data_IF_470665451222
#
_entry.id   IF_470665451222
#
_cell.length_a   1.000
_cell.length_b   1.000
_cell.length_c   1.000
_cell.angle_alpha   90.00
_cell.angle_beta   90.00
_cell.angle_gamma   90.00
#
_symmetry.space_group_name_H-M   'P 1'
#
loop_
_entity.id
_entity.type
_entity.pdbx_description
1 polymer ?
#
# COMPACT_ATOMS: atom_id res chain seq x y z
N UNK A 1 4.16 -6.88 4.58
CA UNK A 1 4.48 -8.12 5.75
C UNK A 1 5.73 -8.32 6.56
N UNK A 2 6.77 -8.61 5.78
CA UNK A 2 7.88 -8.81 6.25
C UNK A 2 8.93 -7.79 7.47
N UNK A 3 8.66 -6.60 7.47
CA UNK A 3 9.05 -5.70 7.77
C UNK A 3 8.35 -5.72 9.31
N UNK A 4 6.97 -6.05 9.50
CA UNK A 4 6.11 -5.90 10.62
C UNK A 4 6.29 -7.19 11.31
N UNK A 5 6.94 -8.14 10.52
CA UNK A 5 7.11 -9.47 11.29
C UNK A 5 8.50 -9.16 11.90
N UNK A 6 9.31 -8.51 11.34
CA UNK A 6 10.85 -8.33 11.65
C UNK A 6 10.60 -6.93 12.91
N UNK A 7 10.13 -5.92 12.68
CA UNK A 7 9.92 -4.81 13.87
C UNK A 7 9.21 -5.47 14.72
N UNK A 8 8.14 -6.38 15.20
CA UNK A 8 8.00 -7.37 15.95
C UNK A 8 8.19 -8.30 16.87
N UNK A 9 9.22 -8.91 15.87
CA UNK A 9 10.09 -9.69 16.01
C UNK A 9 11.18 -8.98 17.07
N UNK A 10 11.93 -8.58 16.40
CA UNK A 10 13.11 -7.76 16.66
C UNK A 10 12.78 -6.38 17.45
N UNK A 11 11.64 -5.74 17.43
CA UNK A 11 11.44 -5.01 18.89
C UNK A 11 12.08 -5.58 20.18
N UNK A 12 11.55 -7.08 20.10
CA UNK A 12 12.47 -7.61 21.28
C UNK A 12 13.79 -7.96 21.70
N UNK A 13 14.24 -7.39 20.88
CA UNK A 13 15.64 -7.31 20.45
C UNK A 13 16.05 -6.57 19.55
N UNK A 14 16.26 -5.20 19.95
CA UNK A 14 16.84 -4.08 19.24
C UNK A 14 17.91 -3.96 18.20
N UNK A 15 19.30 -5.27 19.72
CA UNK A 15 20.03 -5.49 19.48
C UNK A 15 20.53 -6.31 18.08
N UNK A 16 19.22 -7.34 18.18
CA UNK A 16 19.61 -7.87 16.68
C UNK A 16 19.05 -7.10 15.18
N UNK A 17 18.38 -6.57 15.59
CA UNK A 17 18.09 -5.55 14.45
C UNK A 17 19.16 -4.77 14.02
N UNK A 18 20.10 -4.14 14.82
CA UNK A 18 20.69 -3.54 14.54
C UNK A 18 22.04 -4.32 13.87
N UNK A 19 22.73 -5.27 14.42
CA UNK A 19 23.16 -6.06 14.21
C UNK A 19 23.08 -6.70 13.07
N UNK A 20 21.90 -7.40 12.68
CA UNK A 20 21.49 -7.84 11.03
C UNK A 20 21.61 -6.22 9.96
N UNK A 21 20.82 -5.17 10.27
CA UNK A 21 21.43 -4.05 9.71
C UNK A 21 22.95 -3.93 9.28
N UNK A 22 23.61 -3.53 10.15
CA UNK A 22 25.33 -3.53 10.26
C UNK A 22 25.76 -5.00 8.94
N UNK A 23 25.32 -6.13 9.24
CA UNK A 23 25.48 -7.42 8.49
C UNK A 23 25.76 -6.83 7.24
N UNK A 24 24.21 -6.49 6.95
CA UNK A 24 23.96 -6.11 5.24
C UNK A 24 24.56 -5.13 4.79
N UNK A 25 24.80 -4.23 5.91
CA UNK A 25 25.36 -3.19 5.29
C UNK A 25 27.09 -3.38 5.00
N UNK A 26 27.63 -3.80 5.95
CA UNK A 26 29.02 -4.74 5.67
C UNK A 26 29.05 -5.57 4.62
N UNK A 27 28.01 -6.03 3.81
CA UNK A 27 27.76 -6.88 2.99
C UNK A 27 28.14 -6.14 1.43
N UNK A 28 27.20 -5.29 1.29
CA UNK A 28 26.88 -4.33 0.22
C UNK A 28 28.12 -3.46 -0.02
N UNK A 29 29.19 -3.13 1.31
CA UNK A 29 30.08 -2.03 1.06
C UNK A 29 31.12 -3.33 0.87
N UNK A 30 31.65 -4.50 0.44
CA UNK A 30 32.37 -5.54 -0.57
C UNK A 30 32.11 -5.81 -1.57
N UNK A 31 31.32 -4.83 -2.07
CA UNK A 31 30.60 -5.31 -3.50
C UNK A 31 31.84 -4.13 -4.56
N UNK A 32 32.36 -4.30 -5.50
CA UNK A 32 32.58 -3.12 -6.70
C UNK A 32 31.41 -2.46 -7.25
N UNK A 33 31.25 -1.58 -6.56
CA UNK A 33 30.37 -0.40 -7.53
C UNK A 33 30.32 -0.29 -8.58
N UNK A 34 31.55 -0.57 -9.45
CA UNK A 34 31.87 0.11 -10.78
C UNK A 34 31.62 -1.14 -11.76
N UNK A 35 30.86 -2.71 -11.49
CA UNK A 35 30.50 -4.19 -11.83
C UNK A 35 29.21 -3.68 -12.02
N UNK A 36 28.32 -2.98 -10.89
CA UNK A 36 26.97 -2.83 -10.33
C UNK A 36 26.46 -1.95 -11.31
N UNK A 37 25.84 -2.43 -12.29
CA UNK A 37 24.27 -1.02 -13.08
C UNK A 37 23.06 -0.98 -12.25
N UNK A 38 22.93 -2.15 -11.59
CA UNK A 38 21.78 -1.61 -10.33
C UNK A 38 21.39 -3.03 -9.11
N UNK A 39 20.94 -2.20 -8.47
CA UNK A 39 20.70 -3.34 -7.44
C UNK A 39 18.85 -3.48 -7.60
N UNK A 40 18.38 -4.71 -7.89
CA UNK A 40 17.20 -4.90 -7.30
C UNK A 40 16.59 -6.16 -6.26
N UNK A 41 15.58 -5.44 -5.85
CA UNK A 41 15.17 -6.01 -4.56
C UNK A 41 13.60 -6.43 -4.78
N UNK A 42 13.03 -7.43 -4.28
CA UNK A 42 11.30 -7.71 -4.29
C UNK A 42 11.05 -7.63 -2.57
N UNK A 43 11.54 -7.39 -1.66
CA UNK A 43 10.96 -7.62 -0.16
C UNK A 43 10.66 -6.68 0.50
N UNK A 44 10.18 -6.21 1.51
CA UNK A 44 9.95 -5.34 2.40
C UNK A 44 10.53 -4.51 3.90
N UNK A 45 11.79 -5.91 3.90
CA UNK A 45 12.57 -5.97 5.11
C UNK A 45 13.71 -5.18 5.39
N UNK A 46 14.46 -5.19 6.14
CA UNK A 46 15.86 -4.27 6.84
C UNK A 46 16.88 -4.83 5.35
N UNK A 47 16.73 -5.86 5.01
CA UNK A 47 17.78 -5.50 3.96
C UNK A 47 17.29 -5.04 3.00
N UNK A 48 16.31 -4.72 2.69
CA UNK A 48 15.93 -3.55 1.40
C UNK A 48 16.09 -2.39 2.07
N UNK A 49 16.01 -1.92 3.18
CA UNK A 49 16.60 -0.92 3.76
C UNK A 49 17.89 -0.59 3.67
N UNK A 50 18.84 -1.44 4.16
CA UNK A 50 20.13 -1.58 3.86
C UNK A 50 20.75 -1.41 2.65
N UNK A 51 20.24 -2.06 1.31
CA UNK A 51 20.00 -2.17 -0.07
C UNK A 51 19.95 -0.69 -0.82
N UNK A 52 19.12 0.25 -0.13
CA UNK A 52 18.62 1.63 -0.55
C UNK A 52 19.63 2.33 -0.07
N UNK A 53 19.74 2.41 0.93
CA UNK A 53 20.83 3.01 1.47
C UNK A 53 22.55 3.50 1.01
N UNK A 54 22.30 1.93 0.68
CA UNK A 54 23.84 1.56 0.42
C UNK A 54 23.79 1.81 -1.20
N UNK A 55 22.77 2.23 -2.65
CA UNK A 55 22.44 2.38 -3.39
C UNK A 55 22.50 4.17 -3.40
N UNK A 56 21.59 4.87 -2.22
CA UNK A 56 21.74 6.12 -2.06
C UNK A 56 23.42 6.75 -1.88
N UNK A 57 24.46 6.19 -0.90
CA UNK A 57 25.36 6.09 -0.63
C UNK A 57 26.44 6.13 -1.76
N UNK A 58 26.59 5.21 -2.51
CA UNK A 58 27.24 4.72 -3.60
C UNK A 58 27.01 5.69 -5.13
N UNK A 59 25.18 6.27 -5.14
CA UNK A 59 24.95 6.34 -6.10
C UNK A 59 24.98 5.36 -7.27
N UNK A 60 24.44 3.88 -6.66
CA UNK A 60 23.93 3.10 -7.76
C UNK A 60 22.62 3.08 -7.40
N UNK A 61 22.27 2.75 -9.13
CA UNK A 61 20.79 2.78 -9.09
C UNK A 61 20.25 1.46 -8.01
N UNK A 62 18.96 1.91 -7.67
CA UNK A 62 17.96 1.31 -6.48
C UNK A 62 16.26 0.86 -7.37
N UNK A 63 16.01 -0.54 -7.29
CA UNK A 63 15.28 -1.03 -7.94
C UNK A 63 14.69 -1.37 -6.84
N UNK A 64 13.39 -1.23 -6.82
CA UNK A 64 12.14 -1.59 -5.73
C UNK A 64 11.20 -2.23 -6.73
N UNK A 65 11.06 -3.69 -6.95
CA UNK A 65 10.26 -4.58 -7.65
C UNK A 65 9.23 -4.45 -6.94
N UNK A 66 7.73 -4.99 -7.43
CA UNK A 66 6.69 -5.21 -7.12
C UNK A 66 6.01 -6.43 -7.58
N UNK A 67 5.96 -7.48 -6.68
CA UNK A 67 5.00 -8.96 -7.17
C UNK A 67 4.55 -8.99 -8.01
N UNK A 68 3.47 -8.14 -7.79
CA UNK A 68 1.94 -7.66 -8.99
C UNK A 68 1.79 -6.36 -9.19
N UNK A 69 1.59 -6.50 -10.72
CA UNK A 69 0.80 -4.33 -10.59
C UNK A 69 -0.86 -4.51 -10.57
N UNK A 70 -1.20 -3.49 -10.91
CA UNK A 70 -2.38 -3.13 -11.08
C UNK A 70 -3.00 -3.44 -12.37
N UNK A 71 -2.25 -3.96 -13.40
CA UNK A 71 -2.70 -4.54 -14.46
C UNK A 71 -2.43 -6.18 -14.79
N UNK A 72 -3.16 -7.10 -14.87
CA UNK A 72 -2.81 -8.48 -14.88
C UNK A 72 -1.69 -9.06 -15.45
N UNK A 73 -0.90 -9.71 -14.85
CA UNK A 73 0.04 -10.38 -15.87
C UNK A 73 1.39 -9.46 -16.41
N UNK A 74 1.77 -7.99 -15.67
CA UNK A 74 2.02 -7.22 -15.74
C UNK A 74 2.32 -6.79 -13.93
N UNK A 75 3.43 -5.87 -14.07
CA UNK A 75 3.88 -5.58 -13.12
C UNK A 75 4.69 -3.68 -12.78
N UNK A 76 5.14 -3.59 -11.84
CA UNK A 76 5.68 -1.78 -11.68
C UNK A 76 6.86 -1.93 -11.13
N UNK A 77 7.63 -0.94 -11.68
CA UNK A 77 9.26 -0.91 -10.46
C UNK A 77 9.21 0.51 -9.86
N UNK A 78 9.63 0.60 -9.06
CA UNK A 78 10.23 2.17 -8.23
C UNK A 78 11.94 2.16 -8.16
N UNK A 79 12.29 3.11 -8.47
CA UNK A 79 13.58 3.58 -7.62
C UNK A 79 13.76 4.24 -6.36
N UNK A 80 12.78 3.95 -5.59
CA UNK A 80 13.19 3.95 -3.80
C UNK A 80 12.18 2.77 -3.53
N UNK A 81 12.21 2.85 -1.90
CA UNK A 81 12.10 2.05 -1.09
C UNK A 81 10.45 2.19 -0.96
N UNK A 82 10.17 3.94 -1.12
CA UNK A 82 8.72 4.50 -0.83
C UNK A 82 7.63 3.47 -1.86
N UNK A 83 7.84 2.45 -3.03
CA UNK A 83 7.01 2.64 -3.57
C UNK A 83 5.93 3.45 -4.44
N UNK A 84 5.76 4.84 -4.45
CA UNK A 84 4.96 5.59 -4.60
C UNK A 84 5.52 6.27 -5.88
N UNK A 85 6.74 6.17 -6.00
CA UNK A 85 7.22 7.02 -7.35
C UNK A 85 7.72 5.73 -8.12
N UNK A 86 7.03 5.37 -9.19
CA UNK A 86 7.02 4.75 -10.13
C UNK A 86 5.84 4.80 -11.62
N UNK A 87 5.38 5.89 -11.55
CA UNK A 87 4.81 6.67 -12.75
C UNK A 87 5.65 7.20 -13.86
N UNK A 88 6.39 7.03 -14.83
CA UNK A 88 6.84 7.66 -15.32
C UNK A 88 6.11 8.96 -16.04
N UNK A 89 6.98 9.84 -15.65
CA UNK A 89 6.48 11.53 -16.26
C UNK A 89 6.11 11.60 -17.58
N UNK A 90 7.46 11.23 -18.39
CA UNK A 90 7.54 11.09 -19.43
C UNK A 90 5.59 10.96 -20.34
N UNK A 91 5.10 9.63 -19.85
CA UNK A 91 4.13 9.08 -20.50
C UNK A 91 2.54 10.05 -19.83
N UNK A 92 2.67 10.96 -18.51
CA UNK A 92 1.72 11.88 -18.21
C UNK A 92 1.60 13.26 -18.77
N UNK A 93 2.63 13.74 -18.87
CA UNK A 93 3.08 14.97 -20.07
C UNK A 93 2.47 15.14 -21.38
N UNK A 94 2.17 13.71 -22.19
CA UNK A 94 1.89 13.70 -23.30
C UNK A 94 0.38 13.70 -23.89
N UNK A 95 -0.35 14.18 -24.69
CA UNK A 95 -1.36 13.94 -24.87
C UNK A 95 -1.75 12.57 -25.36
N UNK A 96 -2.83 12.24 -25.70
CA UNK A 96 -3.23 10.86 -25.79
C UNK A 96 -3.27 10.28 -27.26
N UNK A 97 -3.34 9.31 -28.18
CA UNK A 97 -4.02 9.30 -29.33
C UNK A 97 -5.21 8.31 -29.06
N UNK A 98 -6.08 8.65 -30.48
CA UNK A 98 -7.26 7.72 -30.24
C UNK A 98 -7.00 6.60 -29.66
N UNK A 99 -6.33 5.63 -30.31
CA UNK A 99 -5.96 3.93 -29.52
C UNK A 99 -5.54 4.15 -27.92
N UNK A 100 -4.61 5.10 -27.53
CA UNK A 100 -4.57 4.95 -26.11
C UNK A 100 -5.69 5.57 -25.48
N UNK A 101 -6.50 6.47 -26.05
CA UNK A 101 -8.15 6.84 -25.47
C UNK A 101 -9.13 5.44 -25.16
N UNK A 102 -9.10 4.50 -25.98
CA UNK A 102 -9.84 3.41 -26.16
C UNK A 102 -8.98 2.74 -25.16
N UNK A 103 -7.66 2.24 -24.82
CA UNK A 103 -7.12 1.42 -23.69
C UNK A 103 -7.38 1.69 -22.49
N UNK A 104 -7.40 3.21 -22.11
CA UNK A 104 -7.63 3.90 -20.70
C UNK A 104 -8.78 3.28 -20.43
N UNK A 105 -9.62 3.45 -21.57
CA UNK A 105 -11.51 3.46 -21.12
C UNK A 105 -11.59 2.10 -20.82
N UNK A 106 -11.20 0.93 -21.54
CA UNK A 106 -11.00 -0.24 -21.16
C UNK A 106 -10.22 -0.61 -19.90
N UNK A 107 -9.10 -0.07 -19.74
CA UNK A 107 -8.38 -0.33 -17.88
C UNK A 107 -9.36 0.03 -16.74
N UNK A 108 -9.75 1.09 -17.21
CA UNK A 108 -10.44 2.10 -16.08
C UNK A 108 -11.76 1.26 -16.01
N UNK A 109 -12.63 0.47 -16.49
CA UNK A 109 -13.75 -0.02 -16.90
C UNK A 109 -13.85 -0.99 -15.74
N UNK A 110 -12.41 -2.24 -16.16
CA UNK A 110 -12.12 -3.60 -15.88
C UNK A 110 -11.51 -2.92 -14.77
N UNK A 111 -10.94 -1.69 -13.60
CA UNK A 111 -10.71 -1.50 -12.77
C UNK A 111 -12.02 -1.48 -11.66
N UNK A 112 -12.92 -0.46 -12.27
CA UNK A 112 -14.47 -0.55 -11.89
C UNK A 112 -15.04 -1.49 -11.47
N UNK A 113 -14.75 -2.66 -12.55
CA UNK A 113 -15.81 -3.91 -12.31
C UNK A 113 -14.75 -5.40 -11.28
N UNK A 114 -13.74 -5.25 -11.71
CA UNK A 114 -13.05 -6.44 -11.08
C UNK A 114 -12.40 -6.32 -9.71
N UNK A 115 -12.36 -5.20 -9.32
CA UNK A 115 -12.33 -4.94 -7.91
C UNK A 115 -10.82 -5.41 -7.78
N UNK A 116 -9.65 -5.06 -8.74
CA UNK A 116 -8.42 -6.23 -8.22
C UNK A 116 -8.07 -5.38 -6.88
N UNK A 117 -7.96 -6.82 -5.76
CA UNK A 117 -6.90 -6.46 -4.61
C UNK A 117 -5.43 -6.53 -4.98
N UNK A 118 -4.43 -5.71 -4.78
CA UNK A 118 -3.65 -5.67 -4.78
C UNK A 118 -2.86 -6.21 -4.18
N UNK A 119 -2.62 -7.52 -4.09
CA UNK A 119 -1.34 -8.51 -2.65
C UNK A 119 -2.47 -9.60 -3.21
N UNK A 120 -1.83 -10.26 -1.62
CA UNK A 120 -2.44 -11.58 -1.25
C UNK A 120 -4.08 -11.52 -0.97
N UNK A 121 -4.58 -12.24 -1.48
CA UNK A 121 -6.03 -12.29 -1.42
C UNK A 121 -6.86 -12.39 -0.11
N UNK A 122 -7.93 -12.96 -0.19
CA UNK A 122 -8.48 -12.69 1.60
C UNK A 122 -7.88 -14.22 2.34
N UNK A 123 -7.20 -13.60 3.33
CA UNK A 123 -6.42 -14.31 4.22
C UNK A 123 -7.49 -15.04 4.83
N UNK A 124 -8.48 -16.35 5.10
CA UNK A 124 -8.59 -16.79 5.84
C UNK A 124 -7.81 -17.17 7.28
N UNK A 125 -8.72 -16.69 8.26
CA UNK A 125 -8.27 -16.39 9.60
C UNK A 125 -7.79 -18.32 10.33
N UNK A 126 -8.68 -19.04 9.87
CA UNK A 126 -9.11 -20.05 9.79
C UNK A 126 -8.89 -21.10 8.89
N UNK A 127 -7.67 -21.59 8.09
CA UNK A 127 -7.86 -22.41 6.91
C UNK A 127 -7.15 -23.85 7.18
N UNK A 128 -7.39 -24.85 6.37
CA UNK A 128 -6.66 -26.23 6.09
C UNK A 128 -4.75 -25.26 5.96
N UNK A 129 -4.80 -24.47 4.89
CA UNK A 129 -3.36 -23.93 4.73
C UNK A 129 -2.99 -23.59 6.24
N UNK A 130 -3.57 -23.03 7.28
CA UNK A 130 -2.96 -22.03 7.82
C UNK A 130 -2.60 -23.06 8.84
N UNK A 131 -3.13 -24.51 8.93
CA UNK A 131 -3.34 -25.51 9.65
C UNK A 131 -1.56 -26.16 9.19
N UNK A 132 -1.66 -26.21 7.90
CA UNK A 132 -0.47 -27.37 7.41
C UNK A 132 0.70 -26.01 7.11
N UNK A 133 0.38 -24.78 7.50
CA UNK A 133 1.68 -23.83 7.61
C UNK A 133 1.96 -23.62 9.02
N UNK A 134 1.45 -23.79 10.33
CA UNK A 134 1.62 -24.57 11.61
C UNK A 134 2.46 -25.47 11.81
N UNK A 135 1.85 -26.35 11.26
CA UNK A 135 3.26 -27.74 11.30
C UNK A 135 4.39 -27.89 10.67
N UNK A 136 4.25 -27.18 9.51
CA UNK A 136 5.51 -26.45 8.59
C UNK A 136 6.50 -26.12 9.68
N UNK A 137 5.92 -24.94 9.86
CA UNK A 137 6.84 -23.81 10.66
C UNK A 137 7.09 -25.10 12.61
N UNK A 138 6.50 -25.66 12.78
CA UNK A 138 7.04 -26.38 14.15
C UNK A 138 8.09 -27.36 13.48
N UNK A 139 7.79 -28.16 12.14
CA UNK A 139 8.73 -28.89 12.19
C UNK A 139 10.40 -28.18 11.83
N UNK A 140 9.73 -27.20 11.43
CA UNK A 140 11.31 -25.62 10.47
C UNK A 140 11.73 -25.62 12.07
N UNK A 141 10.81 -25.39 12.88
CA UNK A 141 11.41 -24.39 14.54
C UNK A 141 12.20 -25.81 15.33
N UNK A 142 11.98 -27.38 15.22
CA UNK A 142 12.42 -28.47 15.77
C UNK A 142 13.53 -28.94 15.10
N UNK A 143 13.70 -28.65 13.89
CA UNK A 143 14.78 -29.22 12.86
C UNK A 143 16.21 -28.84 12.96
N UNK A 144 15.74 -27.41 14.36
CA UNK A 144 17.37 -26.57 14.34
C UNK A 144 17.62 -26.20 13.05
N UNK A 145 16.58 -25.50 12.39
CA UNK A 145 17.05 -24.41 11.01
C UNK A 145 16.52 -22.45 11.87
N UNK A 146 17.79 -22.92 13.33
CA UNK A 146 17.75 -21.51 13.74
C UNK A 146 18.77 -20.86 13.59
N UNK A 147 19.18 -20.65 12.10
CA UNK A 147 20.24 -20.21 11.26
C UNK A 147 19.47 -19.14 10.52
N UNK A 148 18.55 -19.77 9.82
CA UNK A 148 17.65 -18.50 9.67
C UNK A 148 16.97 -17.60 10.79
N UNK A 149 17.10 -17.00 11.25
CA UNK A 149 16.87 -16.18 12.42
C UNK A 149 15.82 -15.70 12.12
N UNK A 150 14.84 -15.54 10.83
CA UNK A 150 13.85 -15.24 10.16
C UNK A 150 12.23 -15.74 10.61
N UNK A 151 12.28 -17.22 10.59
CA UNK A 151 10.98 -17.73 10.81
C UNK A 151 10.45 -16.96 12.34
N UNK A 152 9.49 -16.71 12.88
CA UNK A 152 9.02 -16.46 13.99
C UNK A 152 8.49 -18.05 14.37
N UNK A 153 8.32 -18.12 15.67
CA UNK A 153 7.61 -19.28 16.55
C UNK A 153 6.36 -19.41 16.14
N UNK A 154 6.47 -20.97 16.25
CA UNK A 154 5.17 -21.25 15.80
C UNK A 154 4.03 -20.79 16.67
N UNK A 155 4.31 -20.66 18.03
CA UNK A 155 3.22 -20.32 19.29
C UNK A 155 3.18 -18.78 18.81
N UNK A 156 4.33 -18.20 18.35
CA UNK A 156 3.99 -16.30 18.50
C UNK A 156 2.92 -16.25 17.23
N UNK A 157 3.13 -17.39 15.82
CA UNK A 157 1.88 -17.27 14.94
C UNK A 157 0.74 -17.69 15.28
N UNK A 158 0.83 -18.46 15.90
CA UNK A 158 -0.75 -19.20 16.67
C UNK A 158 -1.70 -17.50 17.47
N UNK A 159 -0.51 -17.36 18.28
CA UNK A 159 -1.13 -16.29 18.85
C UNK A 159 -1.72 -14.91 18.47
N UNK A 160 -0.80 -14.62 17.07
CA UNK A 160 -1.11 -13.53 16.17
C UNK A 160 -2.31 -13.75 15.77
N UNK A 161 -2.59 -14.89 15.18
CA UNK A 161 -4.13 -15.03 14.64
C UNK A 161 -5.25 -15.72 15.47
N UNK A 162 -4.83 -15.63 16.82
CA UNK A 162 -5.72 -15.78 17.60
C UNK A 162 -6.29 -14.17 18.25
N UNK A 163 -4.99 -13.62 18.41
CA UNK A 163 -5.54 -11.88 18.65
C UNK A 163 -6.16 -11.58 17.69
N UNK A 164 -6.10 -11.45 16.35
CA UNK A 164 -6.81 -11.05 14.88
C UNK A 164 -7.99 -11.76 14.86
N UNK A 165 -7.95 -13.25 15.18
CA UNK A 165 -9.85 -13.42 15.09
C UNK A 165 -10.40 -13.06 16.61
N UNK A 166 -9.95 -12.43 17.90
CA UNK A 166 -10.74 -12.04 18.79
C UNK A 166 -10.78 -10.36 18.94
N UNK A 167 -9.63 -9.88 18.19
CA UNK A 167 -9.91 -8.31 18.01
C UNK A 167 -11.10 -8.31 16.64
N UNK A 168 -11.08 -8.73 16.08
CA UNK A 168 -12.10 -9.24 14.65
C UNK A 168 -13.80 -9.21 15.47
N UNK A 169 -14.20 -10.18 16.29
CA UNK A 169 -14.83 -10.40 16.75
C UNK A 169 -15.54 -8.99 17.79
N UNK A 170 -14.05 -8.48 18.64
CA UNK A 170 -14.55 -7.29 19.53
C UNK A 170 -14.76 -5.94 19.05
N UNK A 171 -14.44 -6.02 17.69
CA UNK A 171 -14.37 -4.62 17.05
C UNK A 171 -16.08 -4.63 16.43
N UNK A 172 -16.46 -5.73 15.76
CA UNK A 172 -17.88 -5.62 15.24
C UNK A 172 -19.05 -4.61 15.58
N UNK A 173 -18.78 -5.10 17.36
CA UNK A 173 -19.57 -3.78 17.88
C UNK A 173 -19.39 -2.20 18.36
N UNK A 174 -18.50 -1.96 17.59
CA UNK A 174 -18.13 -0.42 17.15
C UNK A 174 -18.22 0.41 15.69
N UNK A 175 -19.17 -0.82 14.42
CA UNK A 175 -19.60 -0.74 13.52
C UNK A 175 -20.52 -0.57 13.33
N UNK A 176 -21.29 0.35 12.27
CA UNK A 176 -22.28 1.38 12.52
C UNK A 176 -23.04 0.69 10.89
N UNK A 177 -23.97 0.62 10.35
CA UNK A 177 -24.76 0.41 9.16
C UNK A 177 -24.04 1.51 8.17
N UNK A 178 -23.90 1.57 7.63
CA UNK A 178 -23.05 2.47 6.23
C UNK A 178 -24.29 3.44 5.47
N UNK A 179 -24.80 4.79 6.10
CA UNK A 179 -25.76 5.32 5.56
C UNK A 179 -25.55 6.29 4.40
N UNK A 180 -25.86 6.42 3.36
CA UNK A 180 -25.97 6.82 2.14
C UNK A 180 -26.17 8.29 1.88
N UNK A 181 -27.48 8.23 2.63
CA UNK A 181 -28.03 9.81 2.78
C UNK A 181 -27.39 10.92 3.46
N UNK A 182 -26.17 10.37 4.18
CA UNK A 182 -25.52 11.30 4.57
C UNK A 182 -24.92 12.17 3.80
N UNK A 183 -24.05 13.06 4.23
CA UNK A 183 -22.79 14.07 3.50
C UNK A 183 -21.96 13.60 4.24
N UNK A 184 -20.85 12.91 3.44
CA UNK A 184 -19.51 12.54 4.03
C UNK A 184 -18.26 12.04 3.24
N UNK A 185 -17.11 12.44 3.99
CA UNK A 185 -15.87 11.73 3.46
C UNK A 185 -15.46 10.17 3.48
N UNK A 186 -14.75 9.85 3.40
CA UNK A 186 -14.42 8.43 3.54
C UNK A 186 -13.18 8.33 3.31
N UNK A 187 -12.19 7.56 4.66
CA UNK A 187 -11.25 7.27 5.38
C UNK A 187 -10.81 5.81 5.33
N UNK A 188 -10.29 5.12 3.97
CA UNK A 188 -9.89 3.39 4.08
C UNK A 188 -8.55 3.57 4.88
N UNK A 189 -8.42 2.78 5.66
CA UNK A 189 -8.06 2.43 6.72
C UNK A 189 -6.82 1.54 6.47
N UNK A 190 -5.63 1.70 6.59
CA UNK A 190 -4.53 1.23 5.65
C UNK A 190 -4.28 -0.36 6.93
N UNK A 191 -3.67 -1.66 6.47
CA UNK A 191 -3.31 -2.17 7.23
C UNK A 191 -2.56 -1.70 8.57
N UNK A 192 -2.76 -2.15 9.62
CA UNK A 192 -2.03 -1.13 10.93
C UNK A 192 -0.34 -1.50 10.74
N UNK A 193 -0.39 -2.63 9.94
CA UNK A 193 1.03 -2.74 9.60
C UNK A 193 1.48 -3.08 8.02
N UNK A 194 0.94 -1.83 7.58
CA UNK A 194 1.92 -2.07 5.95
C UNK A 194 3.12 -1.33 5.83
N UNK A 195 4.05 -1.79 5.18
CA UNK A 195 4.73 -1.67 4.78
C UNK A 195 5.21 -0.08 4.36
N UNK A 196 4.35 0.22 3.50
CA UNK A 196 4.46 1.27 2.81
C UNK A 196 4.06 2.02 3.76
N UNK A 197 3.03 2.37 4.97
CA UNK A 197 2.69 2.96 6.00
C UNK A 197 4.42 3.39 7.34
N UNK A 198 4.84 1.46 7.58
CA UNK A 198 5.61 1.80 8.45
C UNK A 198 7.04 2.60 7.77
N UNK A 199 6.97 2.18 6.46
CA UNK A 199 8.40 2.98 6.08
C UNK A 199 8.36 4.51 5.59
N UNK A 200 7.59 4.86 4.61
CA UNK A 200 7.19 5.95 3.56
C UNK A 200 6.33 6.84 4.40
N UNK A 201 5.37 6.24 5.42
CA UNK A 201 4.39 7.32 5.72
C UNK A 201 4.67 7.16 7.22
N UNK A 202 5.76 6.73 8.13
CA UNK A 202 5.99 6.72 9.26
C UNK A 202 5.18 7.24 10.52
N UNK A 203 4.81 8.79 9.99
CA UNK A 203 4.64 9.75 10.63
C UNK A 203 2.97 9.48 11.11
N UNK A 204 2.26 8.89 10.15
CA UNK A 204 0.77 8.31 10.01
C UNK A 204 0.78 6.99 10.73
N UNK A 205 1.79 6.61 11.05
CA UNK A 205 1.68 5.17 11.52
C UNK A 205 0.06 4.74 12.58
N UNK A 206 0.01 6.01 13.46
CA UNK A 206 -1.28 6.18 14.71
C UNK A 206 -1.90 6.78 13.73
N UNK A 207 -3.02 5.85 12.63
CA UNK A 207 -4.10 6.36 11.87
C UNK A 207 -5.51 6.76 12.64
N UNK A 208 -5.35 6.53 14.06
CA UNK A 208 -6.32 6.48 15.38
C UNK A 208 -6.22 8.41 15.27
N UNK A 209 -4.78 8.77 15.13
CA UNK A 209 -4.97 10.19 15.64
C UNK A 209 -4.92 10.88 13.91
N UNK A 210 -4.48 10.50 13.20
CA UNK A 210 -4.95 10.75 11.41
C UNK A 210 -6.12 11.30 11.94
N UNK A 211 -7.15 9.74 11.72
CA UNK A 211 -8.84 10.29 12.33
C UNK A 211 -9.18 11.19 13.00
N UNK A 212 -8.42 11.24 14.43
CA UNK A 212 -8.62 12.41 15.12
C UNK A 212 -9.33 14.38 15.02
N UNK A 213 -7.55 13.97 14.05
CA UNK A 213 -7.13 15.46 13.51
C UNK A 213 -8.35 15.47 12.19
N UNK A 214 -8.51 14.74 11.31
CA UNK A 214 -9.21 14.84 10.36
C UNK A 214 -10.82 15.03 10.89
N UNK A 215 -11.31 14.55 12.14
CA UNK A 215 -12.50 14.84 12.55
C UNK A 215 -12.71 15.95 13.11
N UNK A 216 -11.53 17.06 13.57
CA UNK A 216 -11.79 18.16 14.22
C UNK A 216 -11.67 19.45 13.12
N UNK A 217 -10.89 18.70 11.74
CA UNK A 217 -10.94 19.65 10.58
C UNK A 217 -12.13 19.38 9.75
N UNK A 218 -13.33 18.58 9.52
CA UNK A 218 -14.18 18.27 9.09
C UNK A 218 -15.69 19.52 9.35
N UNK A 219 -16.50 19.89 8.05
CA UNK A 219 -16.72 20.76 8.04
C UNK A 219 -18.40 20.23 9.20
N UNK A 220 -19.19 20.57 9.94
CA UNK A 220 -20.37 20.29 10.69
C UNK A 220 -21.74 19.09 10.25
N UNK A 221 -21.69 19.99 9.06
CA UNK A 221 -23.21 18.91 8.16
C UNK A 221 -22.24 17.50 7.60
N UNK A 222 -20.86 17.36 8.15
CA UNK A 222 -20.16 15.86 6.92
C UNK A 222 -19.77 14.94 8.53
N UNK A 223 -19.98 13.71 8.09
CA UNK A 223 -18.93 12.83 9.09
C UNK A 223 -18.09 12.41 7.72
N UNK A 224 -17.17 11.52 8.90
CA UNK A 224 -16.34 10.64 8.03
C UNK A 224 -16.60 8.80 8.38
N UNK A 225 -16.73 8.69 6.74
CA UNK A 225 -16.61 6.97 6.97
C UNK A 225 -15.41 6.21 6.98
N UNK A 226 -15.17 5.44 8.42
CA UNK A 226 -13.78 4.62 8.64
C UNK A 226 -14.07 3.42 7.87
N UNK A 227 -13.15 2.88 7.15
CA UNK A 227 -13.24 0.96 7.10
C UNK A 227 -12.08 0.80 6.99
N UNK A 228 -12.07 -0.68 7.59
CA UNK A 228 -10.68 -1.57 7.99
C UNK A 228 -10.47 -2.13 6.26
N UNK A 229 -9.42 -2.80 6.20
CA UNK A 229 -9.12 -3.74 4.85
C UNK A 229 -9.32 -5.18 4.86
N UNK A 230 -10.14 -5.32 3.99
CA UNK A 230 -10.92 -6.69 3.96
C UNK A 230 -9.96 -8.26 4.39
N UNK A 231 -8.70 -8.04 3.84
CA UNK A 231 -7.74 -9.39 3.70
C UNK A 231 -7.18 -9.27 5.50
N UNK A 232 -7.40 -7.87 6.18
CA UNK A 232 -6.57 -7.53 7.72
C UNK A 232 -7.55 -7.48 8.74
N UNK A 233 -9.01 -7.54 8.77
CA UNK A 233 -9.52 -7.96 9.64
C UNK A 233 -9.09 -8.57 10.94
N UNK A 234 -8.96 -7.37 11.86
CA UNK A 234 -8.69 -7.67 13.10
C UNK A 234 -7.17 -7.45 13.24
N UNK A 235 -6.49 -7.06 12.11
CA UNK A 235 -4.73 -6.41 12.83
C UNK A 235 -4.98 -5.18 13.21
N UNK A 236 -5.72 -4.38 12.93
CA UNK A 236 -5.88 -3.06 13.34
C UNK A 236 -5.67 -2.96 14.81
N UNK A 237 -5.41 -2.25 15.91
CA UNK A 237 -5.26 -2.65 17.39
C UNK A 237 -6.66 -2.65 18.01
N UNK A 238 -7.17 -2.63 18.75
CA UNK A 238 -8.48 -2.91 19.37
C UNK A 238 -8.98 -1.37 20.26
N UNK A 239 -7.75 -0.89 20.66
CA UNK A 239 -7.30 0.12 21.59
C UNK A 239 -7.77 1.41 20.03
N UNK A 240 -7.18 1.34 18.99
CA UNK A 240 -7.33 2.36 17.79
C UNK A 240 -8.85 2.66 17.19
N UNK A 241 -9.67 1.31 17.21
CA UNK A 241 -10.91 1.43 16.86
C UNK A 241 -11.90 1.92 18.03
N UNK A 242 -11.25 1.45 19.72
CA UNK A 242 -12.46 1.90 20.50
C UNK A 242 -12.08 3.73 20.61
N UNK A 243 -11.26 4.20 20.27
CA UNK A 243 -10.71 5.49 20.21
C UNK A 243 -11.73 6.38 18.94
N UNK A 244 -11.24 5.63 17.57
CA UNK A 244 -12.33 6.72 16.38
C UNK A 244 -13.67 6.16 17.07
N UNK A 245 -14.23 5.04 17.31
CA UNK A 245 -15.44 5.20 17.63
C UNK A 245 -16.21 5.86 19.07
N UNK A 246 -15.22 6.41 19.86
CA UNK A 246 -15.93 7.83 20.08
C UNK A 246 -16.08 8.89 19.68
N UNK A 247 -15.60 9.54 18.84
CA UNK A 247 -15.87 10.59 17.69
C UNK A 247 -16.73 10.77 17.06
N UNK A 248 -17.12 11.80 17.44
CA UNK A 248 -19.02 12.28 16.66
C UNK A 248 -19.41 12.23 15.63
N UNK A 249 -18.50 12.51 15.10
CA UNK A 249 -18.75 12.64 13.42
C UNK A 249 -17.96 11.76 12.67
N UNK A 250 -17.67 10.88 13.51
CA UNK A 250 -16.83 9.29 12.72
C UNK A 250 -17.65 8.17 12.95
N UNK A 251 -17.90 7.47 11.79
CA UNK A 251 -18.37 6.10 11.49
C UNK A 251 -17.39 5.51 11.49
N UNK A 252 -17.34 4.00 12.28
CA UNK A 252 -16.65 2.73 11.27
C UNK A 252 -17.58 2.12 10.76
N UNK A 253 -17.55 1.76 9.54
CA UNK A 253 -18.01 1.04 8.31
C UNK A 253 -17.95 -0.41 8.48
N UNK A 254 -18.78 -1.80 8.85
CA UNK A 254 -17.90 -2.98 8.05
C UNK A 254 -17.29 -2.96 7.10
N UNK A 255 -16.05 -3.98 7.30
CA UNK A 255 -14.81 -4.04 6.04
C UNK A 255 -15.64 -4.68 4.61
N UNK A 256 -17.08 -5.26 5.19
CA UNK A 256 -17.85 -5.87 4.14
C UNK A 256 -18.35 -5.12 3.14
N UNK A 257 -18.85 -3.75 3.44
CA UNK A 257 -19.54 -3.32 2.65
C UNK A 257 -18.55 -2.38 1.29
N UNK A 258 -19.39 -2.72 0.07
CA UNK A 258 -18.57 -2.31 -1.25
C UNK A 258 -17.52 -0.79 -1.06
N UNK A 259 -16.43 -0.86 -1.58
CA UNK A 259 -15.42 0.22 -1.35
C UNK A 259 -16.05 1.44 -2.56
N UNK A 260 -16.25 0.93 -3.73
CA UNK A 260 -16.62 1.13 -4.66
C UNK A 260 -18.35 2.30 -4.51
N UNK A 261 -18.92 1.67 -3.54
CA UNK A 261 -20.39 2.11 -3.50
C UNK A 261 -20.21 3.45 -2.12
N UNK A 262 -19.55 2.98 -1.58
CA UNK A 262 -18.79 4.30 -1.03
C UNK A 262 -17.73 5.30 -1.39
N UNK A 263 -17.40 5.04 -2.41
CA UNK A 263 -16.74 6.37 -3.22
C UNK A 263 -17.95 7.33 -3.90
N UNK A 264 -18.31 6.13 -5.01
CA UNK A 264 -19.39 6.83 -5.37
C UNK A 264 -20.80 7.96 -5.03
N UNK A 265 -20.30 7.88 -3.86
CA UNK A 265 -21.66 8.74 -3.14
C UNK A 265 -20.64 9.68 -2.45
N UNK A 266 -19.62 9.50 -1.92
CA UNK A 266 -18.74 10.32 -1.05
C UNK A 266 -18.38 11.99 -1.62
N UNK A 267 -18.23 12.77 -0.94
CA UNK A 267 -18.20 14.35 -1.25
C UNK A 267 -16.91 14.25 -1.62
N UNK A 268 -15.71 13.58 -0.84
CA UNK A 268 -14.15 12.72 -1.23
C UNK A 268 -13.49 11.84 -0.83
N UNK A 269 -12.65 11.16 -0.89
CA UNK A 269 -11.77 10.76 -0.19
C UNK A 269 -10.97 11.09 0.61
N UNK A 270 -10.08 11.35 2.15
CA UNK A 270 -8.98 11.11 2.73
C UNK A 270 -7.99 10.44 2.73
N UNK A 271 -7.12 10.13 2.35
CA UNK A 271 -6.18 9.19 2.28
C UNK A 271 -4.49 9.54 2.77
N UNK A 272 -3.81 8.71 3.16
CA UNK A 272 -2.19 8.65 3.08
C UNK A 272 -1.77 8.29 2.09
N UNK A 273 -1.64 6.85 1.78
CA UNK A 273 -1.64 6.18 0.38
C UNK A 273 -2.13 5.19 -0.21
N UNK A 274 -3.60 5.44 0.42
CA UNK A 274 -4.12 4.30 -0.04
C UNK A 274 -4.64 3.97 -1.67
N UNK A 275 -4.46 2.60 -2.32
CA UNK A 275 -5.30 2.35 -3.94
C UNK A 275 -6.18 3.49 -4.08
N UNK A 276 -7.33 3.25 -2.77
CA UNK A 276 -8.68 4.01 -2.94
C UNK A 276 -8.83 5.39 -3.32
N UNK A 277 -7.74 5.88 -2.94
CA UNK A 277 -7.45 7.46 -3.58
C UNK A 277 -7.77 7.32 -5.02
N UNK A 278 -6.56 6.41 -5.57
CA UNK A 278 -6.74 6.31 -6.82
C UNK A 278 -8.28 5.90 -8.00
N UNK A 279 -8.40 4.80 -6.78
CA UNK A 279 -10.37 4.08 -7.55
C UNK A 279 -11.04 5.40 -7.34
N UNK A 280 -11.10 6.36 -6.39
CA UNK A 280 -11.91 7.84 -6.18
C UNK A 280 -11.34 8.58 -7.43
N UNK A 281 -10.17 8.44 -7.57
CA UNK A 281 -10.05 9.94 -8.95
C UNK A 281 -10.79 9.09 -10.58
N UNK A 282 -10.54 7.96 -10.38
CA UNK A 282 -11.93 6.98 -11.62
C UNK A 282 -13.54 7.49 -11.34
N UNK A 283 -13.84 7.77 -10.12
CA UNK A 283 -15.10 8.03 -10.12
C UNK A 283 -15.44 9.59 -10.07
N UNK A 284 -14.29 10.47 -9.93
CA UNK A 284 -14.04 11.29 -10.42
C UNK A 284 -14.33 12.20 -9.12
N UNK A 285 -13.94 11.77 -8.25
CA UNK A 285 -14.12 12.23 -6.56
C UNK A 285 -13.08 13.04 -5.63
N UNK A 286 -12.95 13.40 -5.04
CA UNK A 286 -11.94 14.92 -4.88
C UNK A 286 -11.04 13.59 -4.53
N UNK A 287 -9.33 14.15 -4.22
CA UNK A 287 -9.08 13.26 -3.08
C UNK A 287 -8.02 14.20 -2.53
N UNK A 288 -8.88 14.23 -0.82
CA UNK A 288 -7.41 14.57 0.27
C UNK A 288 -6.28 14.38 0.42
N UNK A 289 -5.02 14.09 0.11
CA UNK A 289 -3.95 13.37 0.96
C UNK A 289 -3.25 14.06 1.56
N UNK A 290 -2.95 13.39 2.92
CA UNK A 290 -1.95 13.54 3.84
C UNK A 290 -0.52 13.39 3.73
N UNK A 291 -0.27 12.97 2.38
CA UNK A 291 1.28 12.34 2.07
C UNK A 291 1.36 12.45 0.69
N UNK A 292 2.48 11.72 0.38
CA UNK A 292 2.58 11.34 -0.49
C UNK A 292 2.41 9.95 -1.49
N UNK A 293 0.91 9.46 -1.99
CA UNK A 293 0.45 8.79 -2.94
C UNK A 293 1.44 8.49 -4.45
N UNK A 294 1.22 7.09 -4.89
CA UNK A 294 1.71 7.16 -6.74
C UNK A 294 0.95 8.13 -7.50
N UNK A 295 -0.33 8.26 -7.36
CA UNK A 295 -1.17 9.01 -7.99
C UNK A 295 -1.16 10.39 -7.68
N UNK A 296 -0.60 11.14 -6.77
CA UNK A 296 -0.20 12.58 -6.66
C UNK A 296 0.08 12.95 -7.98
N UNK A 297 -0.85 13.84 -8.19
CA UNK A 297 -0.66 14.37 -9.37
C UNK A 297 -1.05 16.22 -9.67
N UNK A 298 -0.87 17.26 -10.09
CA UNK A 298 -1.52 18.37 -10.38
C UNK A 298 -2.62 18.70 -10.61
N UNK A 299 -3.30 19.11 -10.39
CA UNK A 299 -4.98 19.65 -10.05
C UNK A 299 -6.02 18.26 -10.31
N UNK A 300 -5.09 17.10 -9.74
CA UNK A 300 -5.88 15.63 -9.23
C UNK A 300 -5.92 15.51 -7.91
N UNK A 301 -5.33 15.62 -7.32
CA UNK A 301 -5.40 15.66 -5.94
C UNK A 301 -5.46 16.91 -5.32
N UNK A 302 -5.73 16.87 -3.66
CA UNK A 302 -5.71 18.29 -2.67
C UNK A 302 -4.25 17.91 -1.39
N UNK A 303 -3.26 18.34 -1.95
CA UNK A 303 -2.26 18.05 -0.95
C UNK A 303 -2.02 18.45 0.30
N UNK A 304 -1.97 18.00 1.35
CA UNK A 304 -1.61 18.21 3.03
C UNK A 304 -0.26 18.29 3.27
N UNK A 305 0.87 19.62 3.21
CA UNK A 305 2.14 19.23 3.52
C UNK A 305 1.81 19.09 4.91
N UNK A 306 0.99 20.15 5.52
CA UNK A 306 1.48 20.12 7.24
C UNK A 306 0.05 19.68 7.56
N UNK A 307 -0.28 18.11 8.07
CA UNK A 307 -1.05 17.65 8.14
C UNK A 307 -1.47 18.20 9.91
N UNK A 308 -0.40 18.38 10.65
CA UNK A 308 -0.53 18.44 12.38
C UNK A 308 -1.16 20.07 12.30
N UNK A 309 -1.24 20.92 11.05
CA UNK A 309 -2.13 21.87 11.78
C UNK A 309 -3.42 22.06 10.49
N UNK A 310 -4.09 21.83 11.48
CA UNK A 310 -5.45 21.50 11.37
C UNK A 310 -6.18 22.95 10.73
N UNK A 311 -5.98 23.93 10.64
CA UNK A 311 -6.47 24.86 9.75
C UNK A 311 -6.28 24.43 8.13
N UNK A 312 -4.82 23.98 7.81
CA UNK A 312 -4.14 23.80 6.56
C UNK A 312 -4.93 22.52 5.97
N UNK A 313 -5.55 21.62 7.06
CA UNK A 313 -6.09 20.14 6.81
C UNK A 313 -7.80 20.72 6.33
N UNK A 314 -8.02 21.74 7.67
CA UNK A 314 -9.84 22.34 6.95
C UNK A 314 -9.54 22.74 5.41
N UNK A 315 -9.13 23.38 5.38
CA UNK A 315 -8.98 24.32 4.52
C UNK A 315 -8.96 23.13 2.74
N UNK A 316 -7.68 22.31 2.83
CA UNK A 316 -7.98 21.74 1.86
C UNK A 316 -9.28 20.51 1.49
N UNK A 317 -9.89 20.29 2.79
CA UNK A 317 -11.13 19.36 3.09
C UNK A 317 -12.12 20.23 2.67
N UNK A 318 -12.62 21.68 3.02
CA UNK A 318 -13.08 22.47 2.14
C UNK A 318 -13.66 22.64 0.74
N UNK A 319 -11.87 22.99 -0.02
CA UNK A 319 -11.52 22.96 -0.69
C UNK A 319 -12.28 21.68 -2.36
N UNK A 320 -11.64 20.46 -1.36
CA UNK A 320 -12.68 19.21 -1.87
C UNK A 320 -13.94 19.28 -2.29
N UNK A 321 -14.79 19.58 -1.16
CA UNK A 321 -16.20 19.80 -1.56
C UNK A 321 -16.92 20.13 -2.66
N UNK A 322 -16.31 21.34 -3.51
CA UNK A 322 -16.68 21.88 -4.63
C UNK A 322 -15.76 21.48 -5.65
N UNK A 323 -14.80 20.17 -5.43
CA UNK A 323 -13.92 20.68 -6.52
C UNK A 323 -14.19 19.17 -7.49
N UNK A 324 -14.00 19.49 -8.93
CA UNK A 324 -14.94 19.12 -9.47
C UNK A 324 -13.48 18.75 -10.18
N UNK A 325 -12.96 16.92 -10.22
CA UNK A 325 -12.05 16.07 -11.27
C UNK A 325 -11.91 16.27 -12.73
N UNK A 326 -10.96 16.71 -13.35
CA UNK A 326 -11.09 16.51 -14.69
C UNK A 326 -10.75 15.53 -15.32
N UNK A 327 -11.89 15.23 -16.15
CA UNK A 327 -11.36 13.49 -16.46
C UNK A 327 -10.61 13.48 -17.43
N UNK A 328 -9.53 14.53 -18.38
CA UNK A 328 -8.64 14.16 -19.30
C UNK A 328 -7.49 13.72 -18.63
N UNK A 329 -7.33 14.88 -17.28
CA UNK A 329 -5.78 14.42 -16.55
C UNK A 329 -6.03 13.22 -16.28
N UNK A 330 -7.26 12.39 -15.65
CA UNK A 330 -7.47 10.70 -15.03
C UNK A 330 -6.93 10.20 -16.27
N UNK A 331 -7.23 10.57 -17.56
CA UNK A 331 -7.04 9.38 -18.39
C UNK A 331 -5.33 9.76 -18.30
N UNK A 332 -5.13 10.65 -18.69
CA UNK A 332 -3.59 11.23 -18.66
C UNK A 332 -2.86 10.38 -17.67
N UNK A 333 -3.02 10.15 -16.52
CA UNK A 333 -3.06 9.56 -15.00
C UNK A 333 -2.89 7.75 -15.27
N UNK A 334 -3.81 7.49 -15.88
CA UNK A 334 -4.29 6.25 -16.26
C UNK A 334 -3.06 5.51 -17.58
N UNK A 335 -2.89 6.47 -18.34
CA UNK A 335 -2.26 5.99 -19.78
C UNK A 335 -0.61 5.68 -19.06
N UNK A 336 -0.04 6.94 -18.40
CA UNK A 336 1.16 6.80 -17.68
C UNK A 336 1.36 6.00 -16.99
N UNK A 337 0.15 5.40 -16.08
CA UNK A 337 0.17 4.14 -15.20
C UNK A 337 0.07 3.09 -15.93
N UNK A 338 -0.43 2.93 -16.92
CA UNK A 338 -0.43 1.28 -18.36
C UNK A 338 0.48 1.30 -18.56
N UNK A 339 1.39 2.72 -19.29
CA UNK A 339 2.81 2.69 -19.75
C UNK A 339 3.73 2.19 -19.06
N UNK A 340 3.39 2.88 -17.50
CA UNK A 340 4.63 2.80 -17.12
C UNK A 340 5.05 0.78 -16.42
N UNK A 341 3.85 0.52 -16.23
CA UNK A 341 3.81 -0.93 -16.31
C UNK A 341 4.57 -2.04 -17.29
N UNK A 342 5.36 -3.03 -16.54
CA UNK A 342 6.20 -4.03 -17.38
C UNK A 342 5.83 -5.27 -17.53
N UNK A 343 5.82 -5.85 -18.27
CA UNK A 343 4.97 -7.69 -18.51
C UNK A 343 5.90 -8.15 -17.79
N UNK A 344 5.34 -9.74 -17.71
CA UNK A 344 5.51 -10.61 -16.46
C UNK A 344 4.95 -10.25 -15.19
N UNK A 345 4.53 -11.20 -14.14
CA UNK A 345 3.90 -11.24 -12.77
C UNK A 345 4.70 -12.57 -12.39
N UNK A 346 4.96 -12.32 -11.15
CA UNK A 346 5.64 -13.26 -10.12
C UNK A 346 4.53 -14.26 -9.44
N UNK A 347 3.46 -13.95 -10.01
CA UNK A 347 2.10 -15.19 -9.52
C UNK A 347 1.52 -14.94 -11.00
N UNK A 348 0.89 -16.44 -11.22
CA UNK A 348 -0.05 -17.37 -12.03
C UNK A 348 -1.44 -17.14 -11.58
N UNK A 349 -1.58 -16.98 -10.43
CA UNK A 349 -2.75 -16.31 -10.02
C UNK A 349 -2.42 -16.01 -8.19
N UNK A 350 -2.93 -14.56 -7.69
CA UNK A 350 -2.55 -14.44 -6.44
C UNK A 350 -2.17 -14.92 -5.58
N UNK A 351 -1.59 -16.10 -5.23
CA UNK A 351 -1.08 -16.92 -4.52
C UNK A 351 -0.15 -18.12 -4.92
N UNK A 352 0.61 -18.36 -6.20
CA UNK A 352 1.32 -19.16 -6.69
C UNK A 352 2.54 -18.82 -7.00
N UNK A 353 3.64 -18.89 -7.22
CA UNK A 353 4.52 -18.53 -8.17
C UNK A 353 4.78 -19.17 -9.52
N UNK A 354 4.65 -17.93 -10.81
CA UNK A 354 4.79 -18.75 -11.77
C UNK A 354 6.04 -18.79 -12.29
N UNK A 355 6.89 -20.10 -11.89
CA UNK A 355 8.20 -20.84 -12.94
C UNK A 355 8.47 -20.88 -14.32
N UNK A 356 7.40 -20.94 -15.20
CA UNK A 356 7.69 -20.61 -16.42
C UNK A 356 8.59 -20.17 -17.00
N UNK A 357 9.60 -20.80 -17.86
CA UNK A 357 10.50 -20.28 -18.84
C UNK A 357 10.21 -18.34 -19.38
N UNK A 358 9.35 -18.57 -19.95
CA UNK A 358 8.47 -17.13 -20.56
C UNK A 358 8.06 -16.37 -19.64
N UNK A 359 7.64 -16.27 -18.20
CA UNK A 359 7.96 -15.72 -17.16
C UNK A 359 8.59 -15.35 -16.53
N UNK A 360 9.71 -15.88 -16.42
CA UNK A 360 11.16 -15.78 -16.08
C UNK A 360 12.20 -14.68 -16.82
N UNK A 361 11.69 -15.13 -18.39
CA UNK A 361 12.16 -14.01 -19.13
C UNK A 361 11.63 -12.99 -19.14
N UNK A 362 10.60 -12.54 -19.18
CA UNK A 362 9.81 -11.36 -19.17
C UNK A 362 10.17 -10.27 -17.97
N UNK A 363 10.48 -11.20 -16.64
CA UNK A 363 10.77 -10.72 -15.53
C UNK A 363 12.34 -10.41 -15.48
N UNK A 364 13.08 -10.80 -16.33
CA UNK A 364 14.01 -10.36 -16.31
C UNK A 364 14.59 -9.55 -17.53
N UNK A 365 13.80 -9.44 -18.89
CA UNK A 365 14.13 -8.28 -20.00
C UNK A 365 13.45 -6.98 -19.15
N UNK A 366 12.30 -7.06 -18.51
CA UNK A 366 11.94 -5.83 -17.88
C UNK A 366 12.51 -5.27 -16.93
N UNK A 367 13.30 -6.24 -16.24
CA UNK A 367 13.85 -5.75 -15.41
C UNK A 367 15.64 -4.82 -15.71
N UNK A 368 15.94 -5.27 -16.51
CA UNK A 368 17.01 -4.62 -17.65
C UNK A 368 16.51 -3.42 -18.17
N UNK A 369 15.60 -3.69 -18.49
CA UNK A 369 14.46 -2.16 -19.39
C UNK A 369 14.56 -1.32 -18.28
N UNK A 370 14.31 -1.70 -16.87
CA UNK A 370 13.95 -0.51 -15.79
C UNK A 370 15.58 -0.05 -15.37
N UNK A 371 16.42 -0.81 -15.31
CA UNK A 371 17.89 -0.58 -14.96
C UNK A 371 18.44 0.24 -15.96
N UNK A 372 18.36 0.09 -17.23
CA UNK A 372 18.79 1.13 -17.95
C UNK A 372 17.66 2.58 -18.48
N UNK A 373 16.73 2.43 -17.70
CA UNK A 373 15.60 3.75 -18.09
C UNK A 373 16.58 5.12 -16.88
N UNK A 374 16.47 6.20 -17.90
CA UNK A 374 16.98 7.69 -17.23
C UNK A 374 16.19 8.32 -16.71
N UNK A 375 14.71 8.23 -17.25
CA UNK A 375 13.55 9.22 -17.00
C UNK A 375 13.01 9.59 -15.92
N UNK A 376 12.63 10.92 -15.91
CA UNK A 376 11.97 11.13 -14.12
C UNK A 376 10.57 10.34 -14.36
N UNK A 377 10.00 10.33 -12.80
CA UNK A 377 8.71 9.91 -11.95
C UNK A 377 7.97 11.27 -11.71
N UNK A 378 6.38 10.94 -11.93
CA UNK A 378 5.38 11.30 -11.68
C UNK A 378 5.65 11.84 -10.31
#
# INVERSE_FOLDING_TARGET
>A
GHLFRELVLYRKNRNKLIKSMTGYLEFFEKLNKDDLLCIVNNGEGVLNIAAWLYCVKSKTKFIQNNWCGMIPGKRYMSKDILKNRWIKKEHYDKELTREENIVVKEFLNYSKEKKSIIGLGKLPILSLNNVKKFFGLLVDYYRDIKLINEIPSPFFFLSLHLIRYLNKIKSKRYHKHFDKTKKYFYFPLHEAFDSAVLINHYRFFRQDKVIENIAKALPEDYILYVKEHPVTIGTTPLRWIKNISKLRNVTIIPSTTNSHDIVKDCAGVITICSSTGWEALQYRKPVVTVDSPFYMADGLTLDVKDFENTDKLKMKINMAIDKKIDINKVYKLANAVIKSHYDGSYFTHLTNFDYEYDTIKKLADSTIKECEWEGDVL
#
